data_IF_863497039330
#
_entry.id   IF_863497039330
#
_cell.length_a   1.000
_cell.length_b   1.000
_cell.length_c   1.000
_cell.angle_alpha   90.00
_cell.angle_beta   90.00
_cell.angle_gamma   90.00
#
_symmetry.space_group_name_H-M   'P 1'
#
loop_
_entity.id
_entity.type
_entity.pdbx_description
1 polymer ?
#
# COMPACT_ATOMS: atom_id res chain seq x y z
N UNK A 1 23.80 -37.98 -67.31
CA UNK A 1 24.50 -37.31 -66.05
C UNK A 1 23.11 -36.67 -64.96
N UNK A 2 23.05 -37.29 -64.41
CA UNK A 2 21.50 -36.84 -63.41
C UNK A 2 22.45 -36.30 -61.66
N UNK A 3 22.57 -35.28 -61.84
CA UNK A 3 22.53 -34.19 -60.40
C UNK A 3 21.38 -33.39 -60.22
N UNK A 4 20.44 -33.71 -59.74
CA UNK A 4 19.15 -32.40 -59.12
C UNK A 4 18.98 -32.98 -57.44
N UNK A 5 19.68 -33.69 -57.13
CA UNK A 5 18.88 -33.87 -55.36
C UNK A 5 20.23 -33.06 -54.79
N UNK A 6 21.41 -32.85 -54.72
CA UNK A 6 22.41 -31.91 -54.36
C UNK A 6 21.26 -30.06 -53.90
N UNK A 7 21.23 -30.12 -54.50
CA UNK A 7 20.50 -28.49 -54.67
C UNK A 7 19.56 -28.34 -53.97
N UNK A 8 18.56 -29.44 -53.59
CA UNK A 8 17.14 -29.40 -53.07
C UNK A 8 17.82 -29.57 -51.95
N UNK A 9 18.62 -30.28 -51.14
CA UNK A 9 19.00 -30.53 -49.73
C UNK A 9 19.52 -29.52 -48.84
N UNK A 10 20.67 -28.57 -49.61
CA UNK A 10 20.67 -27.26 -49.87
C UNK A 10 19.80 -26.18 -49.23
N UNK A 11 18.77 -25.93 -50.20
CA UNK A 11 17.76 -25.18 -49.79
C UNK A 11 17.09 -25.43 -48.35
N UNK A 12 16.86 -26.84 -48.32
CA UNK A 12 15.76 -27.72 -47.42
C UNK A 12 16.75 -27.04 -46.14
N UNK A 13 18.12 -27.24 -45.58
CA UNK A 13 18.92 -26.83 -44.90
C UNK A 13 18.94 -25.09 -44.83
N UNK A 14 18.56 -24.17 -45.26
CA UNK A 14 18.85 -22.78 -45.75
C UNK A 14 17.47 -22.49 -44.80
N UNK A 15 16.53 -23.24 -45.26
CA UNK A 15 14.98 -23.04 -44.59
C UNK A 15 14.62 -23.62 -43.64
N UNK A 16 15.22 -24.77 -43.04
CA UNK A 16 15.55 -24.95 -41.35
C UNK A 16 16.40 -24.24 -40.94
N UNK A 17 17.14 -24.16 -40.91
CA UNK A 17 18.02 -22.72 -40.42
C UNK A 17 17.37 -21.17 -40.71
N UNK A 18 17.01 -20.88 -41.54
CA UNK A 18 15.78 -19.18 -41.52
C UNK A 18 14.33 -19.70 -40.40
N UNK A 19 14.07 -20.66 -40.50
CA UNK A 19 12.86 -21.06 -39.24
C UNK A 19 13.89 -21.18 -37.80
N UNK A 20 14.98 -21.83 -37.78
CA UNK A 20 15.12 -21.73 -36.04
C UNK A 20 15.65 -20.40 -35.85
N UNK A 21 16.46 -19.85 -36.92
CA UNK A 21 16.62 -18.54 -36.72
C UNK A 21 15.41 -17.75 -36.47
N UNK A 22 14.50 -17.79 -37.34
CA UNK A 22 13.51 -16.78 -36.44
C UNK A 22 12.92 -17.07 -35.31
N UNK A 23 12.38 -18.24 -34.48
CA UNK A 23 12.26 -18.95 -33.69
C UNK A 23 12.64 -18.22 -32.54
N UNK A 24 14.09 -18.44 -32.92
CA UNK A 24 15.75 -18.12 -31.69
C UNK A 24 15.34 -16.16 -31.76
N UNK A 25 15.13 -15.66 -32.83
CA UNK A 25 14.67 -13.94 -32.76
C UNK A 25 13.14 -13.51 -32.21
N UNK A 26 12.52 -14.16 -32.12
CA UNK A 26 10.89 -13.76 -31.87
C UNK A 26 11.55 -14.46 -30.25
N UNK A 27 11.53 -15.25 -29.97
CA UNK A 27 11.94 -15.97 -28.20
C UNK A 27 12.53 -14.61 -27.79
N UNK A 28 13.95 -13.89 -28.56
CA UNK A 28 14.88 -13.35 -27.92
C UNK A 28 14.43 -11.41 -27.61
N UNK A 29 12.95 -11.31 -29.00
CA UNK A 29 12.46 -9.87 -28.92
C UNK A 29 11.58 -9.82 -27.66
N UNK A 30 11.00 -11.21 -27.37
CA UNK A 30 9.64 -11.42 -26.11
C UNK A 30 11.03 -11.04 -24.95
N UNK A 31 11.72 -11.72 -25.01
CA UNK A 31 12.92 -11.61 -23.45
C UNK A 31 13.16 -9.83 -23.49
N UNK A 32 13.60 -9.36 -24.39
CA UNK A 32 13.73 -7.65 -24.42
C UNK A 32 12.80 -7.44 -24.16
N UNK A 33 11.41 -7.28 -24.00
CA UNK A 33 10.25 -6.90 -24.40
C UNK A 33 9.67 -7.02 -22.81
N UNK A 34 9.43 -8.36 -22.42
CA UNK A 34 9.93 -8.36 -20.86
C UNK A 34 10.44 -8.17 -19.80
N UNK A 35 11.51 -8.17 -20.16
CA UNK A 35 12.54 -7.57 -19.39
C UNK A 35 12.67 -5.60 -19.08
N UNK A 36 12.50 -5.38 -20.38
CA UNK A 36 12.31 -3.64 -20.00
C UNK A 36 10.50 -3.15 -19.55
N UNK A 37 9.73 -3.77 -19.45
CA UNK A 37 8.61 -3.61 -18.84
C UNK A 37 8.79 -4.01 -17.60
N UNK A 38 9.85 -5.08 -17.00
CA UNK A 38 10.39 -5.28 -15.55
C UNK A 38 11.26 -4.17 -15.36
N UNK A 39 12.20 -3.70 -15.63
CA UNK A 39 12.59 -2.65 -15.43
C UNK A 39 11.99 -1.49 -15.34
N UNK A 40 11.32 -1.13 -16.37
CA UNK A 40 10.46 0.24 -16.16
C UNK A 40 9.66 -0.04 -14.86
N UNK A 41 8.69 -1.00 -14.48
CA UNK A 41 8.10 -1.21 -12.87
C UNK A 41 8.58 -0.80 -12.14
N UNK A 42 9.68 -1.60 -11.73
CA UNK A 42 10.71 -1.88 -10.59
C UNK A 42 11.21 -0.03 -10.37
N UNK A 43 11.31 1.00 -11.70
CA UNK A 43 12.01 2.04 -12.21
C UNK A 43 10.61 2.91 -11.22
N UNK A 44 9.80 2.70 -11.60
CA UNK A 44 8.33 2.90 -11.30
C UNK A 44 8.24 2.87 -9.56
N UNK A 45 8.46 1.66 -8.91
CA UNK A 45 8.04 1.23 -8.11
C UNK A 45 9.28 2.22 -7.05
N UNK A 46 10.47 2.55 -7.17
CA UNK A 46 11.39 3.29 -6.79
C UNK A 46 10.78 4.29 -6.37
N UNK A 47 10.40 5.43 -7.93
CA UNK A 47 10.19 6.72 -7.74
C UNK A 47 8.77 7.11 -7.04
N UNK A 48 7.91 5.62 -6.75
CA UNK A 48 6.95 6.42 -5.51
C UNK A 48 7.19 5.86 -4.01
N UNK A 49 7.91 4.93 -3.87
CA UNK A 49 8.60 4.76 -2.54
C UNK A 49 9.20 5.64 -2.03
N UNK A 50 10.23 6.48 -3.09
CA UNK A 50 10.58 7.92 -2.57
C UNK A 50 9.79 9.20 -2.80
N UNK A 51 9.12 8.60 -3.37
CA UNK A 51 7.56 9.98 -2.69
C UNK A 51 7.16 9.83 -1.45
N UNK A 52 6.39 8.53 -0.93
CA UNK A 52 6.05 8.33 -0.30
C UNK A 52 6.96 8.43 1.36
N UNK A 53 7.96 8.00 1.01
CA UNK A 53 9.11 8.52 2.19
C UNK A 53 9.38 10.35 1.99
N UNK A 54 9.22 10.35 0.70
CA UNK A 54 9.69 12.14 0.83
C UNK A 54 8.31 13.02 2.06
N UNK A 55 7.17 12.09 1.62
CA UNK A 55 6.14 12.93 2.43
C UNK A 55 5.76 12.32 3.70
N UNK A 56 6.22 11.24 4.02
CA UNK A 56 6.72 11.03 5.65
C UNK A 56 7.64 11.86 6.34
N UNK A 57 8.79 11.74 5.53
CA UNK A 57 9.61 12.92 6.49
C UNK A 57 9.28 14.13 6.61
N UNK A 58 8.53 14.89 5.61
CA UNK A 58 7.86 16.12 5.64
C UNK A 58 6.91 16.14 6.78
N UNK A 59 5.88 15.18 6.84
CA UNK A 59 5.35 15.37 7.88
C UNK A 59 5.65 15.18 9.05
N UNK A 60 6.35 13.87 9.46
CA UNK A 60 7.54 14.54 11.08
C UNK A 60 7.91 15.58 11.36
N UNK A 61 8.66 16.08 9.65
CA UNK A 61 9.42 17.70 10.60
C UNK A 61 8.13 18.39 10.51
N UNK A 62 7.08 18.53 10.09
CA UNK A 62 5.56 19.85 10.28
C UNK A 62 4.91 19.43 11.54
N UNK A 63 5.10 18.02 11.96
CA UNK A 63 5.10 18.16 13.44
C UNK A 63 5.77 17.76 14.83
N UNK A 64 7.34 18.13 14.31
CA UNK A 64 8.50 18.68 15.27
C UNK A 64 8.37 20.00 14.95
N UNK A 65 8.21 21.17 14.27
CA UNK A 65 8.24 22.17 14.02
C UNK A 65 6.86 22.86 14.81
N UNK A 66 5.80 21.76 15.03
CA UNK A 66 4.60 22.25 15.92
C UNK A 66 4.92 22.86 17.12
N UNK A 67 4.63 23.99 17.57
CA UNK A 67 5.34 24.61 18.65
C UNK A 67 3.95 25.08 19.71
N UNK A 68 2.76 24.38 19.48
CA UNK A 68 1.57 24.45 19.96
C UNK A 68 1.71 23.90 21.78
N UNK A 69 1.10 24.81 22.19
CA UNK A 69 1.13 23.99 23.52
C UNK A 69 -0.19 22.92 23.80
N UNK A 70 -0.65 22.70 22.82
CA UNK A 70 -2.55 21.61 22.79
C UNK A 70 -2.24 21.60 21.25
N UNK A 71 -2.78 20.03 20.86
CA UNK A 71 -3.17 19.58 19.61
C UNK A 71 -4.49 20.34 19.57
N UNK A 72 -4.63 21.08 18.38
CA UNK A 72 -6.16 21.49 17.77
C UNK A 72 -6.29 20.77 16.56
N UNK A 73 -7.32 20.65 15.92
CA UNK A 73 -8.12 20.50 14.66
C UNK A 73 -7.14 21.66 13.70
N UNK A 74 -7.72 23.01 13.92
CA UNK A 74 -6.85 24.15 13.68
C UNK A 74 -5.88 24.59 13.46
N UNK A 75 -4.88 23.64 13.92
CA UNK A 75 -3.49 23.68 13.64
C UNK A 75 -2.79 23.54 12.37
N UNK A 76 -1.87 23.69 12.21
CA UNK A 76 -1.05 23.90 10.62
C UNK A 76 -0.80 22.35 10.38
N UNK A 77 -0.79 21.57 10.81
CA UNK A 77 -0.50 19.71 11.26
C UNK A 77 -1.40 18.98 10.49
N UNK A 78 -2.93 19.87 10.79
CA UNK A 78 -3.66 19.13 10.28
C UNK A 78 -4.23 19.47 8.78
N UNK A 79 -3.97 20.40 8.17
CA UNK A 79 -3.96 20.68 7.13
C UNK A 79 -3.35 19.73 6.01
N UNK A 80 -3.95 19.33 4.74
CA UNK A 80 -3.15 18.44 3.78
C UNK A 80 -2.48 19.81 3.25
N UNK A 81 -0.92 18.70 2.70
CA UNK A 81 0.01 19.36 1.87
C UNK A 81 0.47 18.38 1.09
N UNK A 82 0.92 19.14 -0.09
CA UNK A 82 1.59 18.76 -1.66
C UNK A 82 3.09 19.11 -1.61
N UNK A 83 3.19 18.07 -2.55
CA UNK A 83 4.59 18.11 -3.01
C UNK A 83 4.90 17.41 -4.10
N UNK A 84 6.09 17.15 -4.08
CA UNK A 84 6.62 17.04 -5.50
C UNK A 84 7.97 16.00 -5.36
N UNK A 85 8.04 14.77 -5.66
CA UNK A 85 9.71 13.72 -5.63
C UNK A 85 9.80 13.36 -6.70
N UNK A 86 10.86 13.75 -7.33
CA UNK A 86 11.17 13.51 -8.54
C UNK A 86 9.92 13.79 -9.69
N UNK A 87 9.61 13.00 -10.83
CA UNK A 87 8.36 13.02 -11.41
C UNK A 87 6.93 12.51 -10.62
N UNK A 88 7.02 12.20 -9.16
CA UNK A 88 5.72 12.13 -9.02
C UNK A 88 5.10 13.13 -8.04
N UNK A 89 4.31 13.40 -7.85
CA UNK A 89 3.31 14.19 -6.89
C UNK A 89 2.72 13.51 -5.65
N UNK A 90 2.74 14.26 -4.94
CA UNK A 90 2.28 13.86 -3.63
C UNK A 90 1.42 14.39 -2.95
N UNK A 91 -0.03 14.11 -2.18
CA UNK A 91 -0.29 14.89 -1.00
C UNK A 91 -0.41 13.89 -0.23
N UNK A 92 0.29 14.43 1.61
CA UNK A 92 -0.03 14.18 2.29
C UNK A 92 -0.95 14.99 3.65
N UNK A 93 -1.79 13.39 4.30
CA UNK A 93 -2.75 14.26 5.49
C UNK A 93 -2.19 13.73 6.32
N UNK A 94 -2.31 14.01 7.74
CA UNK A 94 -1.87 14.13 9.19
C UNK A 94 -2.90 13.65 9.67
N UNK A 95 -3.31 12.70 10.19
CA UNK A 95 -5.01 12.34 11.05
C UNK A 95 -4.51 12.54 12.20
N UNK A 96 -4.56 13.07 13.68
CA UNK A 96 -4.87 12.84 15.05
C UNK A 96 -5.45 11.41 15.12
N UNK A 97 -5.36 10.65 16.10
CA UNK A 97 -5.50 9.29 16.55
C UNK A 97 -5.44 8.87 17.87
N UNK A 98 -5.67 10.01 18.42
CA UNK A 98 -5.37 10.31 20.13
C UNK A 98 -6.13 10.56 20.45
N UNK A 99 -7.33 11.51 19.75
CA UNK A 99 -8.86 11.49 20.50
C UNK A 99 -9.68 10.84 19.66
N UNK A 100 -8.83 9.44 18.96
CA UNK A 100 -10.13 8.19 18.97
C UNK A 100 -10.15 7.48 20.03
N UNK A 101 -11.37 6.83 20.30
CA UNK A 101 -11.74 5.66 22.03
C UNK A 101 -10.79 4.71 21.39
N UNK A 102 -9.99 4.82 22.54
CA UNK A 102 -9.08 3.43 22.75
C UNK A 102 -9.53 2.09 23.00
N UNK A 103 -9.63 1.02 22.22
CA UNK A 103 -10.74 -0.28 22.71
C UNK A 103 -10.07 -1.02 24.02
N UNK A 104 -8.98 -0.63 24.63
CA UNK A 104 -7.57 -1.34 24.69
C UNK A 104 -8.12 -1.20 26.44
N UNK A 105 -8.27 0.65 26.55
CA UNK A 105 -8.47 0.93 27.29
C UNK A 105 -10.10 1.44 28.50
N UNK A 106 -10.35 2.14 27.15
CA UNK A 106 -11.88 2.57 27.00
C UNK A 106 -12.67 1.29 28.01
N UNK A 107 -13.39 1.12 28.86
CA UNK A 107 -14.10 0.23 29.38
C UNK A 107 -15.66 0.03 28.44
N UNK A 108 -16.20 -0.93 28.78
CA UNK A 108 -17.81 -1.76 27.58
C UNK A 108 -18.61 -0.55 27.84
N UNK A 109 -18.40 0.13 29.03
CA UNK A 109 -19.70 0.75 29.73
C UNK A 109 -19.71 1.90 28.86
N UNK A 110 -18.58 2.71 28.48
CA UNK A 110 -18.38 4.24 27.82
C UNK A 110 -18.42 3.63 26.16
N UNK A 111 -18.09 2.80 25.83
CA UNK A 111 -17.85 2.14 24.04
C UNK A 111 -19.36 1.84 24.06
N UNK A 112 -20.49 1.22 24.40
CA UNK A 112 -21.87 1.07 24.65
C UNK A 112 -22.91 2.07 24.67
N UNK A 113 -22.82 2.84 25.51
CA UNK A 113 -23.06 4.50 25.25
C UNK A 113 -22.67 5.30 24.35
N UNK A 114 -21.61 5.51 23.99
CA UNK A 114 -21.41 6.42 22.55
C UNK A 114 -20.94 5.26 21.49
N UNK A 115 -21.23 4.32 21.36
CA UNK A 115 -21.31 3.64 19.67
C UNK A 115 -22.32 2.62 19.65
N UNK A 116 -23.43 2.94 19.54
CA UNK A 116 -24.42 2.29 19.46
C UNK A 116 -25.21 1.12 18.57
N UNK A 117 -23.86 0.82 17.76
CA UNK A 117 -23.52 0.06 16.49
C UNK A 117 -22.68 -1.23 17.31
N UNK A 118 -22.23 -0.72 18.79
CA UNK A 118 -21.14 -1.96 19.12
C UNK A 118 -21.72 -3.01 19.80
N UNK A 119 -21.83 -4.42 19.16
CA UNK A 119 -22.50 -5.36 20.03
C UNK A 119 -21.77 -6.24 21.03
N UNK A 120 -22.58 -6.35 21.90
CA UNK A 120 -22.45 -7.14 22.44
C UNK A 120 -21.18 -8.46 22.65
N UNK A 121 -21.41 -9.02 21.51
CA UNK A 121 -20.38 -10.41 20.63
C UNK A 121 -18.59 -9.47 20.34
N UNK A 122 -18.99 -8.25 20.07
CA UNK A 122 -17.24 -7.51 20.02
C UNK A 122 -16.42 -7.86 21.49
N UNK A 123 -17.19 -7.31 22.60
CA UNK A 123 -16.49 -6.92 23.82
C UNK A 123 -16.29 -8.22 24.45
N UNK A 124 -17.03 -9.46 24.10
CA UNK A 124 -16.70 -10.85 24.41
C UNK A 124 -15.39 -11.43 23.30
N UNK A 125 -15.08 -11.28 22.66
CA UNK A 125 -14.25 -11.55 21.26
C UNK A 125 -13.02 -10.51 22.11
N UNK A 126 -12.98 -9.55 22.17
CA UNK A 126 -12.10 -8.38 22.78
C UNK A 126 -11.48 -9.21 24.10
N UNK A 127 -12.34 -9.80 25.07
CA UNK A 127 -11.79 -10.19 26.17
C UNK A 127 -11.27 -11.41 26.49
N UNK A 128 -11.13 -12.28 25.05
CA UNK A 128 -10.80 -13.66 25.44
C UNK A 128 -9.59 -13.45 24.42
N UNK A 129 -9.07 -12.36 23.70
CA UNK A 129 -8.56 -11.80 22.75
C UNK A 129 -7.26 -11.14 23.58
N UNK A 130 -7.46 -10.43 24.79
CA UNK A 130 -6.63 -9.48 25.73
C UNK A 130 -6.69 -8.34 24.20
N UNK A 131 -5.23 -7.46 24.99
CA UNK A 131 -5.19 -6.28 24.13
C UNK A 131 -5.30 -6.72 22.63
N UNK A 132 -5.51 -5.50 21.96
CA UNK A 132 -5.38 -5.69 20.35
C UNK A 132 -4.06 -4.92 20.51
N UNK A 133 -3.46 -4.93 18.91
CA UNK A 133 -2.30 -5.05 18.59
C UNK A 133 -2.76 -3.59 17.86
N UNK A 134 -3.80 -4.08 16.39
CA UNK A 134 -4.16 -3.19 15.53
C UNK A 134 -5.19 -3.68 15.69
N UNK A 135 -6.40 -2.14 14.92
CA UNK A 135 -7.69 -2.71 14.79
C UNK A 135 -8.14 -3.18 13.62
N UNK A 136 -7.39 -3.17 12.39
CA UNK A 136 -7.40 -4.11 11.58
C UNK A 136 -7.51 -5.81 11.78
N UNK A 137 -6.91 -5.94 13.03
CA UNK A 137 -7.11 -7.85 13.51
C UNK A 137 -8.88 -7.69 13.92
N UNK A 138 -9.40 -6.78 14.18
CA UNK A 138 -10.89 -7.02 14.10
C UNK A 138 -11.49 -6.52 13.00
N UNK A 139 -10.66 -6.31 11.99
CA UNK A 139 -11.98 -6.39 10.19
C UNK A 139 -12.73 -7.53 10.16
N UNK A 140 -12.42 -8.75 10.75
CA UNK A 140 -13.46 -9.63 10.52
C UNK A 140 -14.99 -9.70 11.30
N UNK A 141 -14.72 -9.52 12.81
CA UNK A 141 -15.22 -9.17 13.79
C UNK A 141 -16.17 -8.09 13.53
N UNK A 142 -15.91 -7.16 13.22
CA UNK A 142 -16.80 -5.89 12.69
C UNK A 142 -17.54 -5.58 11.79
N UNK A 143 -17.03 -6.31 10.56
CA UNK A 143 -17.61 -6.91 9.56
C UNK A 143 -17.72 -5.51 8.82
N UNK A 144 -19.17 -5.56 8.31
CA UNK A 144 -19.60 -3.41 7.71
C UNK A 144 -19.26 -2.72 8.62
N UNK A 145 -19.27 -2.26 10.34
CA UNK A 145 -18.78 -2.13 10.59
C UNK A 145 -17.59 -1.63 10.69
N UNK A 146 -16.74 -2.14 10.02
CA UNK A 146 -15.34 -1.55 10.39
C UNK A 146 -14.75 -0.20 10.17
N UNK A 147 -15.34 0.65 8.61
CA UNK A 147 -14.82 1.48 8.46
C UNK A 147 -15.14 2.43 9.35
N UNK A 148 -16.56 3.10 10.05
CA UNK A 148 -17.13 3.84 10.80
C UNK A 148 -16.15 3.12 12.21
N UNK A 149 -15.85 1.83 12.78
CA UNK A 149 -14.90 1.68 13.52
C UNK A 149 -13.47 2.50 13.19
N UNK A 150 -13.06 2.14 12.09
CA UNK A 150 -11.98 3.02 12.02
C UNK A 150 -11.19 4.52 12.30
N UNK A 151 -12.84 5.08 11.87
CA UNK A 151 -12.72 6.65 12.69
C UNK A 151 -12.83 7.30 13.99
N UNK A 152 -13.28 6.26 14.78
CA UNK A 152 -13.60 6.63 15.91
C UNK A 152 -12.74 5.48 16.80
N UNK A 153 -12.22 4.85 16.73
CA UNK A 153 -11.45 3.87 17.49
C UNK A 153 -10.17 3.82 17.21
N UNK A 154 -9.01 3.61 17.99
CA UNK A 154 -7.76 2.79 18.33
C UNK A 154 -7.34 2.36 19.06
N UNK A 155 -6.35 1.31 18.74
CA UNK A 155 -5.72 0.65 19.23
C UNK A 155 -4.25 0.99 20.45
N UNK A 156 -4.04 2.52 19.81
CA UNK A 156 -2.43 3.18 20.17
C UNK A 156 -2.92 4.40 21.65
N UNK A 157 -1.93 4.37 22.53
CA UNK A 157 -1.98 5.26 23.23
C UNK A 157 -3.42 6.02 24.13
N UNK A 158 -3.22 6.50 25.25
CA UNK A 158 -4.60 6.75 26.04
C UNK A 158 -5.67 7.80 25.12
N UNK A 159 -6.39 8.08 25.36
CA UNK A 159 -7.15 8.86 24.85
C UNK A 159 -6.36 10.12 25.24
N UNK A 160 -6.26 11.15 24.02
CA UNK A 160 -6.04 12.58 23.89
C UNK A 160 -6.90 13.69 24.36
N UNK A 161 -6.90 14.42 25.48
CA UNK A 161 -8.44 15.57 25.77
C UNK A 161 -8.42 16.83 25.09
#
# INVERSE_FOLDING_TARGET
>A
MCKPKEEGYALLLVIFAMTILSVIFINLVEVIHVNNLLVRNNLNERELRLAAESGLVRGIKKLLTDDTLSDSYDDDWTKPFSGIAGRIAYEVTIEDIGSRLNINYTSYRIISECLPWWKPSFQTELEKHGLCSELVSLREILGEDYPEAKKVLTTYGPFDL
#
